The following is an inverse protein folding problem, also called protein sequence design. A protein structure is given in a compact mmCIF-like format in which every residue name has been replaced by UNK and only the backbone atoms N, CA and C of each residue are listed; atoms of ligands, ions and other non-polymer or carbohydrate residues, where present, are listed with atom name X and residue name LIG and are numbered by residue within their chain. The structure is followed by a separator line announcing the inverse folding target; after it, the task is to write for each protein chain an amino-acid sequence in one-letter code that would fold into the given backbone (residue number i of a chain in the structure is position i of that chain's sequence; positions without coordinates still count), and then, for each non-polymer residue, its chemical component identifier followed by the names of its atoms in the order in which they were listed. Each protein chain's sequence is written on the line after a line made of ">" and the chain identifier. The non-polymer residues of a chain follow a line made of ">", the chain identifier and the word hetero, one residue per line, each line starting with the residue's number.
data_IF_057166960546
#
_entry.id   IF_057166960546
#
_cell.length_a   1.000
_cell.length_b   1.000
_cell.length_c   1.000
_cell.angle_alpha   90.00
_cell.angle_beta   90.00
_cell.angle_gamma   90.00
#
_symmetry.space_group_name_H-M   'P 1'
#
loop_
_entity.id
_entity.type
_entity.pdbx_description
1 polymer ?
#
# COMPACT_ATOMS: atom_id res chain seq x y z
N UNK A 1 -56.67 5.91 4.50
CA UNK A 1 -55.33 7.14 4.66
C UNK A 1 -54.31 6.96 4.86
N UNK A 2 -53.94 6.66 6.15
CA UNK A 2 -52.60 6.45 7.12
C UNK A 2 -51.92 5.31 6.44
N UNK A 3 -52.35 4.23 5.89
CA UNK A 3 -51.27 2.97 5.12
C UNK A 3 -51.07 3.64 4.01
N UNK A 4 -51.40 4.86 2.77
CA UNK A 4 -50.99 4.92 1.87
C UNK A 4 -49.64 5.93 2.46
N UNK A 5 -49.39 6.33 3.27
CA UNK A 5 -48.41 7.01 3.48
C UNK A 5 -47.31 6.45 3.86
N UNK A 6 -47.74 5.38 4.82
CA UNK A 6 -46.43 4.43 5.50
C UNK A 6 -46.14 3.75 3.92
N UNK A 7 -46.23 3.44 3.29
CA UNK A 7 -45.98 2.68 1.96
C UNK A 7 -45.55 4.19 1.29
N UNK A 8 -46.05 4.77 1.04
CA UNK A 8 -44.43 5.88 0.15
C UNK A 8 -43.35 6.00 1.54
N UNK A 9 -43.56 6.01 2.54
CA UNK A 9 -42.18 6.09 3.07
C UNK A 9 -41.41 4.86 3.40
N UNK A 10 -41.87 3.88 3.27
CA UNK A 10 -40.83 2.52 2.75
C UNK A 10 -40.74 1.94 1.50
N UNK A 11 -40.99 2.92 0.56
CA UNK A 11 -40.77 2.59 -1.03
C UNK A 11 -39.38 3.82 -1.16
N UNK A 12 -39.81 5.22 -0.08
CA UNK A 12 -38.43 6.16 -0.58
C UNK A 12 -37.29 5.78 0.45
N UNK A 13 -37.12 4.69 1.63
CA UNK A 13 -36.20 4.38 2.07
C UNK A 13 -35.55 3.23 1.26
N UNK A 14 -36.23 2.79 0.41
CA UNK A 14 -35.57 1.28 -0.31
C UNK A 14 -34.53 1.76 -1.41
N UNK A 15 -34.90 3.06 -1.93
CA UNK A 15 -33.93 3.98 -2.98
C UNK A 15 -32.94 4.72 -2.58
N UNK A 16 -32.34 4.63 -1.43
CA UNK A 16 -31.37 5.07 -0.40
C UNK A 16 -30.00 4.11 -0.35
N UNK A 17 -30.51 2.84 -0.49
CA UNK A 17 -29.20 2.10 -0.32
C UNK A 17 -28.74 1.34 -1.59
N UNK A 18 -28.10 2.42 -1.97
CA UNK A 18 -26.64 2.10 -3.07
C UNK A 18 -25.63 2.02 -1.94
N UNK A 19 -25.88 -0.06 -1.92
CA UNK A 19 -24.30 -0.09 -1.96
C UNK A 19 -23.50 0.39 -2.27
N UNK A 20 -22.35 1.31 -1.29
CA UNK A 20 -21.42 1.12 -2.11
C UNK A 20 -20.53 0.24 -1.96
N UNK A 21 -20.24 -0.63 -3.39
CA UNK A 21 -19.34 -1.19 -3.39
C UNK A 21 -18.06 -0.78 -2.86
N UNK A 22 -17.12 -1.25 -2.25
CA UNK A 22 -15.90 -0.71 -2.06
C UNK A 22 -15.00 -1.69 -3.14
N UNK A 23 -14.53 -0.88 -3.69
CA UNK A 23 -12.98 -1.97 -4.50
C UNK A 23 -12.11 -1.60 -4.01
N UNK A 24 -11.27 -2.37 -3.93
CA UNK A 24 -10.22 -2.94 -3.21
C UNK A 24 -9.20 -3.20 -4.41
N UNK A 25 -7.64 -2.32 -4.26
CA UNK A 25 -6.49 -3.28 -4.45
C UNK A 25 -6.24 -3.81 -3.39
N UNK A 26 -5.79 -5.45 -3.20
CA UNK A 26 -4.80 -5.92 -2.28
C UNK A 26 -3.47 -6.92 -2.94
N UNK A 27 -2.58 -6.23 -2.35
CA UNK A 27 -1.20 -6.68 -2.79
C UNK A 27 -0.40 -7.41 -1.48
N UNK A 28 -0.03 -8.16 -2.31
CA UNK A 28 1.02 -8.88 -1.41
C UNK A 28 2.45 -8.69 -1.55
N UNK A 29 3.42 -8.53 -0.91
CA UNK A 29 5.16 -8.43 -1.34
C UNK A 29 6.00 -9.12 -0.26
N UNK A 30 7.42 -9.58 -1.28
CA UNK A 30 8.08 -10.03 -0.39
C UNK A 30 9.60 -9.53 -0.86
N UNK A 31 10.03 -8.98 0.16
CA UNK A 31 11.62 -8.47 -0.13
C UNK A 31 12.47 -8.72 0.75
N UNK A 32 13.80 -9.55 -0.12
CA UNK A 32 14.93 -9.30 0.52
C UNK A 32 15.53 -8.14 0.79
N UNK A 33 15.82 -7.91 2.56
CA UNK A 33 15.84 -6.49 2.55
C UNK A 33 17.16 -7.02 3.04
N UNK A 34 18.07 -5.29 3.02
CA UNK A 34 19.63 -4.76 3.59
C UNK A 34 19.26 -3.68 4.51
N UNK A 35 20.18 -3.45 5.38
CA UNK A 35 20.03 -2.04 6.03
C UNK A 35 21.76 -1.82 6.77
N UNK A 36 22.05 -0.93 6.23
CA UNK A 36 23.40 -0.50 6.54
C UNK A 36 23.13 0.53 7.40
N UNK A 37 23.55 0.36 8.69
CA UNK A 37 23.09 1.21 9.51
C UNK A 37 24.24 2.14 10.45
N UNK A 38 24.55 3.41 10.77
CA UNK A 38 25.60 4.24 11.22
C UNK A 38 24.88 4.73 12.79
N UNK A 39 25.90 4.41 13.56
CA UNK A 39 25.52 4.67 14.56
C UNK A 39 25.70 6.09 15.32
N UNK A 40 25.07 6.86 15.59
CA UNK A 40 25.73 8.18 16.24
C UNK A 40 26.39 8.02 17.60
N UNK A 41 27.09 9.15 17.95
CA UNK A 41 27.43 9.39 19.21
C UNK A 41 26.35 9.67 20.60
N UNK A 42 25.31 10.10 19.86
CA UNK A 42 23.93 10.74 20.70
C UNK A 42 22.86 9.37 20.91
N UNK A 43 23.12 8.10 20.61
CA UNK A 43 22.54 7.15 20.45
C UNK A 43 21.43 6.97 19.10
N UNK A 44 22.02 7.84 18.27
CA UNK A 44 20.52 7.47 17.82
C UNK A 44 21.07 6.99 16.13
N UNK A 45 20.24 6.57 15.42
CA UNK A 45 21.04 5.51 14.32
C UNK A 45 20.04 6.01 12.81
N UNK A 46 21.46 6.05 12.10
CA UNK A 46 21.12 6.14 10.79
C UNK A 46 20.89 4.56 9.42
N UNK A 47 20.03 4.44 9.24
CA UNK A 47 20.50 3.29 8.23
C UNK A 47 19.28 3.53 6.91
N UNK A 48 20.48 2.89 5.76
CA UNK A 48 20.06 2.94 4.51
C UNK A 48 19.31 1.81 3.89
N UNK A 49 18.02 1.54 3.86
CA UNK A 49 17.28 0.50 3.69
C UNK A 49 17.74 0.16 1.79
N UNK A 50 17.56 -1.23 1.65
CA UNK A 50 17.60 -1.87 0.18
C UNK A 50 16.96 -3.12 0.36
N UNK A 51 15.86 -3.15 -0.22
CA UNK A 51 14.88 -4.22 -0.55
C UNK A 51 14.70 -4.11 -2.21
N UNK A 52 14.65 -5.75 -2.33
CA UNK A 52 14.90 -6.17 -3.83
C UNK A 52 13.68 -7.83 -3.61
N UNK A 53 12.77 -7.77 -4.41
CA UNK A 53 11.68 -8.86 -4.48
C UNK A 53 10.86 -9.14 -4.98
N UNK A 54 9.49 -9.66 -4.62
CA UNK A 54 8.30 -9.77 -5.52
C UNK A 54 7.19 -9.44 -4.91
N UNK A 55 5.78 -9.38 -5.87
CA UNK A 55 4.70 -9.29 -5.30
C UNK A 55 3.85 -9.49 -6.20
N UNK A 56 2.29 -9.74 -5.57
CA UNK A 56 1.39 -10.11 -6.44
C UNK A 56 0.33 -9.40 -5.83
N UNK A 57 -1.39 -8.70 -6.95
CA UNK A 57 -2.11 -8.83 -6.57
C UNK A 57 -3.70 -9.22 -6.66
N UNK A 58 -4.66 -8.93 -6.22
CA UNK A 58 -5.87 -9.85 -6.31
C UNK A 58 -6.59 -9.25 -7.86
N UNK A 59 -6.13 -8.58 -8.72
CA UNK A 59 -6.02 -8.58 -10.19
C UNK A 59 -5.45 -9.43 -11.29
N UNK A 60 -4.43 -10.48 -10.24
CA UNK A 60 -4.09 -11.29 -11.42
C UNK A 60 -2.83 -10.62 -11.86
N UNK A 61 -2.31 -9.22 -10.98
CA UNK A 61 -0.59 -8.95 -11.74
C UNK A 61 0.19 -9.11 -10.68
N UNK A 62 1.07 -9.66 -11.06
CA UNK A 62 2.36 -10.30 -10.54
C UNK A 62 4.01 -9.42 -10.80
N UNK A 63 5.14 -9.15 -10.25
CA UNK A 63 6.15 -9.00 -10.78
C UNK A 63 7.34 -8.52 -9.42
N UNK A 64 8.41 -7.75 -10.14
CA UNK A 64 9.19 -7.38 -8.96
C UNK A 64 9.08 -6.03 -8.33
N UNK A 65 9.74 -6.03 -7.35
CA UNK A 65 10.03 -4.75 -6.72
C UNK A 65 11.14 -4.50 -6.19
N UNK A 66 11.68 -2.87 -6.10
CA UNK A 66 13.63 -2.81 -5.76
C UNK A 66 12.91 -1.58 -5.05
N UNK A 67 13.27 -1.37 -3.67
CA UNK A 67 12.90 -0.53 -2.84
C UNK A 67 14.56 -0.27 -2.15
N UNK A 68 14.57 1.54 -1.85
CA UNK A 68 15.44 2.23 -1.94
C UNK A 68 14.98 3.43 -0.43
N UNK A 69 15.73 3.72 0.52
CA UNK A 69 15.26 3.97 1.81
C UNK A 69 16.11 4.70 2.42
N UNK A 70 15.33 4.88 3.72
CA UNK A 70 16.20 5.50 5.06
C UNK A 70 15.55 5.25 6.10
N UNK A 71 16.36 4.92 7.42
CA UNK A 71 15.24 4.52 8.80
C UNK A 71 16.04 5.27 9.34
N UNK A 72 15.41 5.89 10.28
CA UNK A 72 15.98 6.68 11.44
C UNK A 72 15.46 6.23 12.07
N UNK A 73 16.13 6.18 13.35
CA UNK A 73 15.84 4.91 14.63
C UNK A 73 16.59 6.59 15.93
N UNK A 74 15.60 6.77 16.86
CA UNK A 74 16.43 8.29 17.50
C UNK A 74 16.65 7.10 19.17
N UNK A 75 17.29 7.82 19.86
CA UNK A 75 17.50 7.06 21.09
C UNK A 75 16.77 6.42 22.04
N UNK A 76 15.56 6.92 21.61
CA UNK A 76 14.17 5.62 22.52
C UNK A 76 13.82 4.67 21.53
N UNK A 77 14.80 4.75 20.67
CA UNK A 77 13.94 3.21 19.58
C UNK A 77 13.08 3.45 18.64
N UNK A 78 12.51 4.60 18.90
CA UNK A 78 11.58 5.16 17.73
C UNK A 78 12.41 5.16 16.36
N UNK A 79 11.46 4.71 15.47
CA UNK A 79 11.58 4.83 13.86
C UNK A 79 10.90 5.76 13.19
N UNK A 80 10.93 6.31 11.99
CA UNK A 80 10.68 7.15 10.94
C UNK A 80 11.68 6.44 9.81
N UNK A 81 10.82 5.84 9.28
CA UNK A 81 10.93 5.25 7.73
C UNK A 81 10.57 5.94 6.94
N UNK A 82 10.93 6.23 5.54
CA UNK A 82 10.52 6.42 4.23
C UNK A 82 11.26 5.76 3.72
N UNK A 83 10.61 5.06 2.51
CA UNK A 83 11.54 4.11 1.12
C UNK A 83 9.92 4.63 0.28
N UNK A 84 11.18 4.56 -1.13
CA UNK A 84 10.71 4.72 -2.46
C UNK A 84 10.80 3.44 -2.84
N UNK A 85 9.91 2.54 -3.41
CA UNK A 85 9.90 1.33 -4.56
C UNK A 85 9.25 1.73 -5.65
N UNK A 86 10.26 0.81 -6.67
CA UNK A 86 9.84 0.73 -7.79
C UNK A 86 9.06 -0.74 -8.49
N UNK A 87 8.06 -0.65 -8.77
CA UNK A 87 7.63 -2.29 -9.22
C UNK A 87 7.66 -2.19 -10.63
N UNK A 88 8.05 -3.32 -11.28
CA UNK A 88 7.56 -3.62 -12.33
C UNK A 88 6.52 -4.81 -13.01
N UNK A 89 5.49 -4.68 -13.18
CA UNK A 89 4.67 -5.72 -13.58
C UNK A 89 5.05 -7.03 -14.68
N UNK A 90 4.13 -7.61 -14.91
CA UNK A 90 4.40 -9.00 -16.03
C UNK A 90 4.09 -8.38 -17.42
N UNK A 91 3.92 -7.25 -17.74
CA UNK A 91 4.41 -6.60 -19.09
C UNK A 91 4.89 -5.56 -19.15
N UNK A 92 6.37 -5.34 -18.20
CA UNK A 92 7.26 -4.43 -18.08
C UNK A 92 6.75 -3.35 -17.76
N UNK A 93 5.63 -2.60 -17.27
CA UNK A 93 5.11 -1.37 -16.55
C UNK A 93 5.72 -1.40 -15.15
N UNK A 94 5.73 -0.21 -14.66
CA UNK A 94 6.42 0.24 -14.14
C UNK A 94 5.31 1.22 -12.87
N UNK A 95 5.68 1.17 -11.09
CA UNK A 95 5.00 2.17 -10.54
C UNK A 95 5.96 2.45 -9.69
N UNK A 96 6.20 3.48 -9.19
CA UNK A 96 6.75 4.48 -8.20
C UNK A 96 5.70 4.80 -7.04
N UNK A 97 6.57 4.02 -5.49
CA UNK A 97 5.27 4.29 -4.77
C UNK A 97 6.46 4.42 -3.46
N UNK A 98 5.85 5.79 -2.77
CA UNK A 98 6.55 6.07 -1.61
C UNK A 98 5.75 5.15 0.10
N UNK A 99 6.35 5.00 0.64
CA UNK A 99 6.40 4.39 2.06
C UNK A 99 6.74 4.79 3.04
N UNK A 100 5.73 5.46 4.13
CA UNK A 100 6.34 6.02 5.22
C UNK A 100 5.34 5.39 6.63
N UNK A 101 6.24 5.46 7.59
CA UNK A 101 5.73 4.38 8.69
C UNK A 101 6.17 5.57 10.08
N UNK A 102 5.85 5.58 11.20
CA UNK A 102 6.62 5.72 12.39
C UNK A 102 6.11 4.87 13.31
N UNK A 103 7.00 4.36 13.85
CA UNK A 103 6.59 2.92 14.73
C UNK A 103 8.03 2.35 15.63
N UNK A 104 7.67 1.64 17.11
CA UNK A 104 8.27 1.75 17.79
C UNK A 104 9.60 0.07 17.80
N UNK A 105 8.83 -0.25 16.35
CA UNK A 105 9.78 -1.26 16.12
C UNK A 105 9.59 -1.74 15.11
N UNK A 106 10.99 -2.39 14.63
CA UNK A 106 11.34 -2.00 12.90
C UNK A 106 10.40 -3.78 12.14
N UNK A 107 10.60 -5.07 13.15
CA UNK A 107 10.33 -6.08 13.22
C UNK A 107 8.73 -6.43 12.56
N UNK A 108 8.11 -5.29 13.13
CA UNK A 108 6.74 -5.11 12.50
C UNK A 108 6.32 -3.56 12.30
N UNK A 109 5.19 -3.94 11.44
CA UNK A 109 4.03 -2.62 11.65
C UNK A 109 3.32 -2.15 10.81
N UNK A 110 2.16 -0.93 10.59
CA UNK A 110 1.85 -0.43 9.67
C UNK A 110 1.68 0.54 9.40
N UNK A 111 1.72 1.46 7.62
CA UNK A 111 1.68 2.53 7.41
C UNK A 111 1.31 2.86 6.55
N UNK A 112 1.90 4.09 5.84
CA UNK A 112 1.03 4.61 4.24
C UNK A 112 2.10 4.41 3.30
N UNK A 113 1.23 3.96 2.53
CA UNK A 113 2.20 4.28 1.10
C UNK A 113 1.57 5.45 0.42
N UNK A 114 1.60 5.89 -1.03
CA UNK A 114 1.38 6.29 -1.69
C UNK A 114 2.21 6.07 -3.24
N UNK A 115 1.23 5.96 -3.89
CA UNK A 115 1.54 5.68 -5.64
C UNK A 115 1.86 7.08 -6.29
N UNK A 116 3.27 7.11 -6.30
CA UNK A 116 3.28 8.69 -7.05
C UNK A 116 3.96 8.86 -8.02
N UNK A 117 3.91 7.89 -9.39
CA UNK A 117 4.12 7.68 -10.87
C UNK A 117 3.93 5.95 -11.36
N UNK A 118 3.21 6.26 -12.36
CA UNK A 118 3.64 4.99 -13.42
C UNK A 118 2.81 4.68 -14.59
N UNK A 119 3.21 3.71 -15.28
CA UNK A 119 3.24 3.23 -16.62
C UNK A 119 1.70 2.56 -16.77
N UNK A 120 1.67 2.49 -18.13
CA UNK A 120 0.78 1.59 -18.39
C UNK A 120 -0.15 1.83 -17.62
N UNK A 121 -0.81 0.80 -16.97
CA UNK A 121 -2.04 0.54 -15.88
C UNK A 121 -1.89 1.54 -14.73
N UNK A 122 -0.80 1.18 -14.35
CA UNK A 122 -0.30 2.26 -12.94
C UNK A 122 -0.25 3.80 -12.79
N UNK A 123 -0.44 4.18 -14.32
CA UNK A 123 -0.33 5.59 -14.34
C UNK A 123 -1.71 6.08 -13.69
N UNK A 124 -2.89 5.18 -13.99
CA UNK A 124 -4.21 5.48 -13.14
C UNK A 124 -4.32 5.81 -11.73
N UNK A 125 -3.43 4.99 -11.21
CA UNK A 125 -3.12 4.79 -9.09
C UNK A 125 -2.13 6.13 -8.74
N UNK A 126 -1.86 6.97 -9.70
CA UNK A 126 -1.10 8.12 -9.15
C UNK A 126 -1.98 9.07 -7.99
N UNK A 127 -1.20 9.04 -6.89
CA UNK A 127 -2.24 9.78 -5.61
C UNK A 127 -2.66 8.82 -4.80
N UNK A 128 -2.79 7.66 -5.52
CA UNK A 128 -3.64 6.86 -4.83
C UNK A 128 -3.02 6.41 -3.92
N UNK A 129 -3.54 6.52 -2.03
CA UNK A 129 -2.90 6.42 -0.81
C UNK A 129 -3.09 4.77 -0.25
N UNK A 130 -2.72 4.01 0.16
CA UNK A 130 -3.38 2.81 0.81
C UNK A 130 -2.05 2.49 2.11
N UNK A 131 -2.98 1.57 3.04
CA UNK A 131 -2.46 1.01 4.32
C UNK A 131 -1.83 -0.19 3.86
N UNK A 132 -0.84 -0.40 4.88
CA UNK A 132 -0.28 -1.64 4.42
C UNK A 132 0.08 -2.17 6.02
N UNK A 133 0.20 -3.20 6.69
CA UNK A 133 0.57 -4.21 7.24
C UNK A 133 2.15 -5.41 6.99
N UNK A 134 3.46 -4.76 7.68
CA UNK A 134 4.76 -5.34 7.64
C UNK A 134 5.29 -6.22 8.61
N UNK A 135 5.54 -7.34 8.35
CA UNK A 135 6.31 -8.00 9.23
C UNK A 135 8.05 -8.68 8.42
N UNK A 136 8.99 -8.70 9.40
CA UNK A 136 9.97 -9.00 8.92
C UNK A 136 10.35 -10.63 9.26
N UNK A 137 11.09 -11.26 8.71
CA UNK A 137 11.68 -12.93 9.49
C UNK A 137 12.90 -13.27 8.56
N UNK A 138 14.39 -13.41 8.98
CA UNK A 138 15.66 -13.26 8.37
C UNK A 138 15.92 -12.87 7.46
N UNK A 139 15.33 -11.41 7.53
CA UNK A 139 15.47 -10.11 6.38
C UNK A 139 15.02 -10.58 5.16
N UNK A 140 13.72 -11.10 5.27
CA UNK A 140 12.74 -10.91 4.65
C UNK A 140 11.17 -9.91 4.76
N UNK A 141 11.25 -9.30 4.15
CA UNK A 141 9.60 -8.13 4.60
C UNK A 141 8.71 -8.92 4.00
N UNK A 142 7.46 -9.44 4.68
CA UNK A 142 6.10 -9.80 4.50
C UNK A 142 5.36 -8.63 4.73
N UNK A 143 4.81 -8.03 3.44
CA UNK A 143 3.83 -7.50 3.41
C UNK A 143 2.90 -6.88 2.65
N UNK A 144 1.51 -6.42 3.49
CA UNK A 144 0.06 -6.29 2.77
C UNK A 144 -0.10 -5.73 2.34
N UNK A 145 -0.47 -4.72 1.28
CA UNK A 145 -1.43 -3.63 1.10
C UNK A 145 -2.11 -3.38 1.01
N UNK A 146 -3.29 -2.59 1.20
CA UNK A 146 -4.27 -2.28 0.73
C UNK A 146 -4.92 -1.14 0.41
N UNK A 147 -5.82 -0.87 -0.88
CA UNK A 147 -6.09 0.60 -1.12
C UNK A 147 -7.44 0.32 -1.62
N UNK A 148 -7.98 1.70 -1.09
CA UNK A 148 -9.29 2.07 -1.68
C UNK A 148 -9.55 2.37 -3.41
N UNK A 149 -10.01 1.77 -3.95
CA UNK A 149 -10.17 2.56 -5.73
C UNK A 149 -11.63 2.90 -5.48
N UNK A 150 -11.32 3.71 -6.77
CA UNK A 150 -12.48 4.61 -7.44
C UNK A 150 -13.27 3.22 -8.39
N UNK A 151 -14.36 3.61 -8.69
CA UNK A 151 -14.90 2.55 -9.96
C UNK A 151 -14.50 2.46 -11.14
N UNK A 152 -13.60 3.93 -11.64
CA UNK A 152 -12.94 4.34 -12.67
C UNK A 152 -11.67 3.08 -12.49
N UNK A 153 -10.56 3.03 -11.29
CA UNK A 153 -9.72 2.48 -11.34
C UNK A 153 -9.77 1.10 -11.11
N UNK A 154 -10.81 0.69 -10.64
CA UNK A 154 -11.55 -0.97 -10.72
C UNK A 154 -11.63 -1.39 -11.98
N UNK A 155 -12.63 -0.88 -13.08
CA UNK A 155 -12.72 -1.09 -13.92
C UNK A 155 -11.59 -1.04 -14.89
N UNK A 156 -10.36 -0.16 -15.02
CA UNK A 156 -9.16 0.03 -15.45
C UNK A 156 -8.43 -1.00 -15.00
N UNK A 157 -8.71 -1.66 -13.86
CA UNK A 157 -7.50 -2.33 -13.35
C UNK A 157 -7.97 -4.09 -14.06
N UNK A 158 -9.11 -4.20 -13.83
CA UNK A 158 -9.99 -5.40 -14.50
C UNK A 158 -10.20 -5.47 -15.86
N UNK A 159 -9.92 -4.54 -16.45
CA UNK A 159 -10.03 -5.08 -18.18
C UNK A 159 -8.50 -5.27 -18.85
N UNK A 160 -7.42 -5.62 -17.82
CA UNK A 160 -6.68 -5.76 -18.46
C UNK A 160 -5.85 -6.82 -18.43
N UNK A 161 -6.62 -7.91 -17.94
CA UNK A 161 -6.78 -9.80 -17.73
C UNK A 161 -6.18 -10.20 -19.55
#
# INVERSE_FOLDING_TARGET
>A
VYMSKILKILTLIIIFTKTANSFELISNSHLKVTLKTYALPNGNKFSIYEGEGTWTDNYGNYGTNTCRGVVKTDDLNKIDLEIMCEGSDKNDFKNWSMTKRVSDNFEQGVGVSEYIEGTGVWKRLKGLKCNYATSYKNNVSFTLEKCKLSEEQHKFLSSNE
#
